data_IF_128100817955
#
_entry.id   IF_128100817955
#
_cell.length_a   1.000
_cell.length_b   1.000
_cell.length_c   1.000
_cell.angle_alpha   90.00
_cell.angle_beta   90.00
_cell.angle_gamma   90.00
#
_symmetry.space_group_name_H-M   'P 1'
#
loop_
_entity.id
_entity.type
_entity.pdbx_description
1 polymer ?
#
# COMPACT_ATOMS: atom_id res chain seq x y z
N UNK A 1 -27.93 31.90 -31.45
CA UNK A 1 -26.39 31.91 -30.67
C UNK A 1 -26.09 30.63 -30.15
N UNK A 2 -25.23 30.08 -30.78
CA UNK A 2 -24.46 28.73 -30.46
C UNK A 2 -23.74 29.03 -28.91
N UNK A 3 -23.69 28.27 -28.18
CA UNK A 3 -23.21 28.55 -27.26
C UNK A 3 -23.17 26.56 -26.74
N UNK A 4 -21.45 26.21 -26.62
CA UNK A 4 -21.01 25.13 -26.27
C UNK A 4 -19.17 25.47 -26.34
N UNK A 5 -18.47 24.97 -25.44
CA UNK A 5 -18.79 24.57 -24.35
C UNK A 5 -17.84 25.49 -23.38
N UNK A 6 -17.62 25.66 -22.33
CA UNK A 6 -16.26 26.22 -21.60
C UNK A 6 -16.18 24.47 -20.59
N UNK A 7 -15.41 24.01 -20.89
CA UNK A 7 -15.03 22.45 -20.52
C UNK A 7 -14.02 23.03 -19.25
N UNK A 8 -14.51 23.38 -18.45
CA UNK A 8 -13.77 23.40 -17.11
C UNK A 8 -12.71 22.31 -16.67
N UNK A 9 -11.53 22.65 -16.79
CA UNK A 9 -10.76 21.49 -17.07
C UNK A 9 -9.97 21.61 -15.53
N UNK A 10 -10.90 21.13 -14.99
CA UNK A 10 -10.37 20.40 -13.42
C UNK A 10 -9.22 19.71 -13.75
N UNK A 11 -8.29 19.67 -14.16
CA UNK A 11 -7.13 18.95 -14.02
C UNK A 11 -6.66 19.36 -12.66
N UNK A 12 -6.95 18.33 -11.69
CA UNK A 12 -5.97 18.05 -10.49
C UNK A 12 -5.11 18.45 -10.93
N UNK A 13 -4.34 19.29 -10.13
CA UNK A 13 -2.99 20.22 -10.32
C UNK A 13 -2.10 18.58 -9.60
N UNK A 14 -0.94 18.46 -10.89
CA UNK A 14 0.08 17.37 -9.66
C UNK A 14 -0.14 17.84 -8.66
N UNK A 15 0.24 16.81 -7.50
CA UNK A 15 0.75 17.06 -6.26
C UNK A 15 2.00 17.36 -6.19
N UNK A 16 2.14 18.36 -5.62
CA UNK A 16 3.43 19.62 -5.51
C UNK A 16 3.88 18.87 -4.57
N UNK A 17 4.68 17.57 -4.90
CA UNK A 17 5.63 16.75 -3.92
C UNK A 17 6.34 17.83 -3.58
N UNK A 18 6.73 17.78 -1.81
CA UNK A 18 6.96 19.35 -0.71
C UNK A 18 8.32 18.75 -0.37
N UNK A 19 8.85 19.39 0.46
CA UNK A 19 9.95 18.87 1.34
C UNK A 19 10.21 18.22 2.38
N UNK A 20 9.13 18.31 2.85
CA UNK A 20 8.34 16.84 3.56
C UNK A 20 8.30 16.02 3.66
N UNK A 21 7.61 15.33 2.04
CA UNK A 21 7.55 14.24 1.36
C UNK A 21 8.58 13.40 1.12
N UNK A 22 9.85 14.94 0.53
CA UNK A 22 11.05 14.19 0.49
C UNK A 22 11.67 13.81 1.46
N UNK A 23 11.89 14.05 2.80
CA UNK A 23 12.10 14.07 3.93
C UNK A 23 11.86 12.58 4.56
N UNK A 24 10.27 12.48 4.16
CA UNK A 24 9.42 11.17 5.23
C UNK A 24 10.10 10.10 3.91
N UNK A 25 10.55 10.49 2.34
CA UNK A 25 10.69 9.25 1.75
C UNK A 25 11.94 9.34 2.24
N UNK A 26 13.06 9.72 2.32
CA UNK A 26 14.47 9.80 2.95
C UNK A 26 14.95 9.35 4.09
N UNK A 27 13.40 8.98 5.11
CA UNK A 27 13.48 8.62 6.40
C UNK A 27 12.94 7.15 6.67
N UNK A 28 12.04 6.87 5.68
CA UNK A 28 11.56 5.15 5.04
C UNK A 28 12.58 4.70 4.53
N UNK A 29 13.49 5.39 3.14
CA UNK A 29 14.49 4.58 2.67
C UNK A 29 15.36 4.40 3.99
N UNK A 30 15.98 5.65 4.83
CA UNK A 30 17.02 5.00 5.96
C UNK A 30 16.68 3.82 6.89
N UNK A 31 15.54 3.66 7.56
CA UNK A 31 14.51 2.78 8.41
C UNK A 31 15.57 1.60 8.46
N UNK A 32 15.56 1.00 9.87
CA UNK A 32 16.22 -0.34 9.93
C UNK A 32 15.27 -1.37 9.74
N UNK A 33 15.98 -2.86 9.32
CA UNK A 33 14.97 -3.51 9.32
C UNK A 33 13.87 -3.90 10.35
N UNK A 34 14.45 -3.68 11.40
CA UNK A 34 13.27 -3.70 12.85
C UNK A 34 11.46 -2.88 12.22
N UNK A 35 12.28 -1.85 12.25
CA UNK A 35 10.90 -0.80 11.50
C UNK A 35 10.51 -0.59 10.42
N UNK A 36 11.08 -1.14 9.44
CA UNK A 36 10.10 -1.45 8.49
C UNK A 36 9.45 -2.61 8.81
N UNK A 37 9.58 -3.98 9.70
CA UNK A 37 8.62 -4.90 10.34
C UNK A 37 7.53 -4.46 11.07
N UNK A 38 7.97 -3.48 11.88
CA UNK A 38 6.81 -3.03 12.92
C UNK A 38 5.92 -2.48 11.78
N UNK A 39 5.95 -1.21 10.90
CA UNK A 39 5.62 -0.59 9.86
C UNK A 39 4.55 -2.01 8.95
N UNK A 40 5.09 -2.64 8.27
CA UNK A 40 4.18 -4.17 8.06
C UNK A 40 2.95 -4.45 8.61
N UNK A 41 3.46 -4.65 9.91
CA UNK A 41 2.72 -5.03 10.87
C UNK A 41 1.81 -3.95 11.49
N UNK A 42 1.61 -3.21 11.37
CA UNK A 42 0.57 -1.69 11.60
C UNK A 42 -0.24 -1.97 9.85
N UNK A 43 0.02 -2.00 9.43
CA UNK A 43 -0.34 -2.15 7.69
C UNK A 43 -1.09 -3.31 8.14
N UNK A 44 -0.73 -4.39 8.40
CA UNK A 44 -1.51 -5.80 8.48
C UNK A 44 -3.33 -5.09 9.24
N UNK A 45 -2.28 -4.88 10.19
CA UNK A 45 -3.72 -4.45 11.26
C UNK A 45 -4.56 -3.63 11.22
N UNK A 46 -4.06 -2.75 10.13
CA UNK A 46 -5.18 -1.83 9.66
C UNK A 46 -5.85 -2.11 8.78
N UNK A 47 -5.50 -3.15 7.95
CA UNK A 47 -5.99 -3.60 6.24
C UNK A 47 -6.98 -4.95 6.73
N UNK A 48 -6.71 -5.59 8.06
CA UNK A 48 -7.66 -6.49 8.37
C UNK A 48 -8.45 -5.64 9.27
N UNK A 49 -8.87 -4.70 10.00
CA UNK A 49 -9.61 -3.67 10.83
C UNK A 49 -10.49 -2.77 10.00
N UNK A 50 -9.78 -2.76 8.75
CA UNK A 50 -10.57 -1.70 7.62
C UNK A 50 -11.48 -3.16 6.74
N UNK A 51 -11.02 -4.56 6.78
CA UNK A 51 -11.98 -5.32 6.22
C UNK A 51 -11.24 -5.38 4.84
N UNK A 52 -10.17 -4.40 4.64
CA UNK A 52 -9.41 -4.69 3.09
C UNK A 52 -8.71 -6.07 2.87
N UNK A 53 -7.75 -6.41 3.67
CA UNK A 53 -7.64 -7.91 3.95
C UNK A 53 -8.37 -8.81 4.56
N UNK A 54 -8.93 -10.14 3.66
CA UNK A 54 -9.63 -11.07 4.42
C UNK A 54 -8.86 -11.52 5.16
N UNK A 55 -9.52 -12.22 6.58
CA UNK A 55 -8.84 -12.94 7.76
C UNK A 55 -8.51 -14.39 6.75
N UNK A 56 -6.79 -14.15 6.88
CA UNK A 56 -6.17 -15.43 6.73
C UNK A 56 -6.95 -16.44 7.28
N UNK A 57 -7.11 -17.82 6.52
CA UNK A 57 -7.64 -18.68 6.53
C UNK A 57 -6.40 -19.66 7.59
N UNK A 58 -6.29 -20.14 8.54
CA UNK A 58 -4.92 -20.73 8.97
C UNK A 58 -5.39 -22.14 7.97
N UNK A 59 -4.14 -21.87 6.81
CA UNK A 59 -3.31 -22.90 6.38
C UNK A 59 -3.25 -23.80 7.14
N UNK A 60 -4.00 -25.07 7.15
CA UNK A 60 -3.34 -25.76 7.96
C UNK A 60 -1.84 -26.44 7.37
N UNK A 61 -1.59 -27.29 8.17
CA UNK A 61 0.01 -27.24 8.19
C UNK A 61 0.30 -28.09 6.67
N UNK A 62 -0.69 -29.11 6.23
CA UNK A 62 -0.60 -29.87 5.18
C UNK A 62 -0.68 -29.01 4.16
N UNK A 63 -1.28 -27.60 3.74
CA UNK A 63 -1.34 -27.01 3.02
C UNK A 63 -0.02 -25.92 2.74
N UNK A 64 0.55 -25.76 3.61
CA UNK A 64 1.75 -25.40 3.77
C UNK A 64 2.80 -26.28 3.01
N UNK A 65 3.22 -27.21 3.82
CA UNK A 65 4.08 -28.35 2.92
C UNK A 65 3.62 -28.70 1.45
N UNK A 66 2.52 -28.63 0.85
CA UNK A 66 1.63 -28.99 -0.30
C UNK A 66 2.56 -28.03 -1.19
N UNK A 67 2.36 -26.11 -0.30
CA UNK A 67 3.05 -25.17 -1.17
C UNK A 67 4.35 -25.11 -1.31
N UNK A 68 5.39 -25.73 -0.69
CA UNK A 68 6.52 -25.74 -0.59
C UNK A 68 7.17 -26.86 -1.37
N UNK A 69 6.18 -27.76 -1.72
CA UNK A 69 7.03 -29.20 -2.72
C UNK A 69 6.97 -28.75 -3.99
N UNK A 70 6.52 -28.00 -4.34
CA UNK A 70 5.96 -27.46 -5.89
C UNK A 70 8.00 -27.54 -6.53
N UNK A 71 7.84 -28.62 -7.54
CA UNK A 71 9.63 -29.11 -8.38
C UNK A 71 8.96 -27.57 -9.18
N UNK A 72 10.45 -27.00 -9.30
CA UNK A 72 10.75 -25.95 -10.44
C UNK A 72 10.87 -27.10 -12.17
#
# INVERSE_FOLDING_TARGET
>A
MANKPAVSSDLTQPEDWNADDQNLLSATLSATPAQRMAWLEEALRVAYASGALKPRRLIEKEEWEGMSSSPR
#
